data_IF_685710171988
#
_entry.id   IF_685710171988
#
_cell.length_a   1.000
_cell.length_b   1.000
_cell.length_c   1.000
_cell.angle_alpha   90.00
_cell.angle_beta   90.00
_cell.angle_gamma   90.00
#
_symmetry.space_group_name_H-M   'P 1'
#
loop_
_entity.id
_entity.type
_entity.pdbx_description
1 polymer ?
#
# COMPACT_ATOMS: atom_id res chain seq x y z
N UNK A 1 17.87 3.29 -0.93
CA UNK A 1 16.73 2.31 -2.13
C UNK A 1 15.98 0.82 -0.66
N UNK A 2 17.04 0.59 -0.31
CA UNK A 2 16.45 -0.28 0.98
C UNK A 2 15.24 0.26 1.72
N UNK A 3 15.65 1.52 1.98
CA UNK A 3 14.41 1.95 3.01
C UNK A 3 13.11 2.48 2.56
N UNK A 4 13.18 2.49 1.46
CA UNK A 4 12.15 3.01 0.36
C UNK A 4 11.30 1.84 0.18
N UNK A 5 11.84 0.77 0.21
CA UNK A 5 11.07 -0.63 -0.13
C UNK A 5 10.60 -1.12 1.49
N UNK A 6 11.15 -0.55 2.26
CA UNK A 6 10.66 -0.69 3.71
C UNK A 6 9.71 0.07 4.23
N UNK A 7 9.99 1.47 3.34
CA UNK A 7 8.61 2.51 4.01
C UNK A 7 6.89 1.83 2.96
N UNK A 8 7.72 1.37 2.07
CA UNK A 8 6.25 0.92 1.00
C UNK A 8 5.72 -0.54 1.73
N UNK A 9 6.40 -1.41 2.59
CA UNK A 9 5.98 -2.75 3.13
C UNK A 9 4.95 -1.99 4.42
N UNK A 10 5.75 -1.09 5.03
CA UNK A 10 5.01 -0.45 6.12
C UNK A 10 3.34 0.58 5.75
N UNK A 11 4.03 1.06 4.58
CA UNK A 11 2.49 1.58 4.24
C UNK A 11 1.53 0.37 3.74
N UNK A 12 2.09 -0.95 3.14
CA UNK A 12 1.03 -1.57 2.63
C UNK A 12 0.12 -2.11 3.98
N UNK A 13 1.30 -2.80 5.32
CA UNK A 13 0.33 -3.03 6.33
C UNK A 13 -0.22 -2.29 6.91
N UNK A 14 -0.43 -1.16 6.71
CA UNK A 14 -1.50 -0.06 6.98
C UNK A 14 -2.51 -0.19 6.07
N UNK A 15 -2.36 -0.13 4.92
CA UNK A 15 -3.86 -0.10 4.15
C UNK A 15 -4.18 -1.36 3.99
N UNK A 16 -3.61 -2.80 4.21
CA UNK A 16 -4.44 -3.63 4.75
C UNK A 16 -5.17 -3.92 5.85
N UNK A 17 -4.42 -3.28 7.02
CA UNK A 17 -5.03 -3.41 8.04
C UNK A 17 -6.28 -2.31 7.93
N UNK A 18 -6.38 -1.42 7.18
CA UNK A 18 -7.73 -1.08 6.91
C UNK A 18 -8.56 -1.14 6.44
N UNK A 19 -8.26 -1.78 5.86
CA UNK A 19 -9.50 -3.21 4.79
C UNK A 19 -9.76 -4.29 6.04
N UNK A 20 -8.99 -4.71 6.67
CA UNK A 20 -9.54 -5.22 7.88
C UNK A 20 -10.43 -4.41 9.21
N UNK A 21 -10.74 -2.88 9.06
CA UNK A 21 -11.51 -2.76 9.79
C UNK A 21 -10.89 -1.66 10.68
N UNK A 22 -9.25 -2.01 10.79
CA UNK A 22 -9.10 -1.11 11.67
C UNK A 22 -8.94 0.45 11.46
N UNK A 23 -9.03 1.07 12.63
CA UNK A 23 -9.26 2.72 12.86
C UNK A 23 -7.90 3.13 12.16
N UNK A 24 -8.13 4.46 11.55
CA UNK A 24 -6.57 5.17 11.53
C UNK A 24 -5.49 5.66 13.11
N UNK A 25 -6.20 5.61 14.24
CA UNK A 25 -5.62 5.31 15.27
C UNK A 25 -4.80 4.51 15.49
N UNK A 26 -5.62 3.01 15.16
CA UNK A 26 -4.95 1.64 15.57
C UNK A 26 -3.66 1.47 14.46
N UNK A 27 -3.94 1.98 13.26
CA UNK A 27 -2.84 1.77 12.42
C UNK A 27 -1.50 2.80 12.46
N UNK A 28 -1.74 4.03 12.97
CA UNK A 28 -0.72 4.95 13.32
C UNK A 28 -0.31 3.77 14.69
N UNK A 29 -0.41 3.42 15.69
CA UNK A 29 0.26 2.53 16.63
C UNK A 29 0.72 1.86 16.25
N UNK A 30 0.58 0.58 15.01
CA UNK A 30 1.10 -0.29 14.37
C UNK A 30 2.45 0.21 13.57
N UNK A 31 2.23 1.18 12.57
CA UNK A 31 3.33 1.78 11.79
C UNK A 31 4.16 2.65 13.01
N UNK A 32 4.17 3.04 13.93
CA UNK A 32 5.01 3.37 14.75
C UNK A 32 6.09 2.52 15.24
N UNK A 33 5.46 1.20 15.35
CA UNK A 33 5.78 0.36 16.15
C UNK A 33 7.19 -0.12 15.45
N UNK A 34 6.99 -0.38 14.15
CA UNK A 34 7.38 -0.78 12.79
C UNK A 34 8.86 0.54 12.65
N UNK A 35 8.15 1.81 12.89
CA UNK A 35 9.19 2.64 12.58
C UNK A 35 10.53 2.44 13.80
N UNK A 36 10.01 2.20 14.52
CA UNK A 36 11.15 2.20 15.65
C UNK A 36 11.87 0.75 15.26
N UNK A 37 11.10 -0.54 14.83
CA UNK A 37 11.98 -1.37 14.54
C UNK A 37 13.41 -1.20 13.35
N UNK A 38 12.63 -0.81 12.32
CA UNK A 38 13.39 -0.19 11.58
C UNK A 38 14.16 1.28 11.34
N UNK A 39 13.92 1.54 12.56
CA UNK A 39 15.00 3.29 12.32
C UNK A 39 14.39 3.42 11.35
N UNK A 40 13.78 4.40 10.83
CA UNK A 40 12.84 4.95 10.00
C UNK A 40 13.32 6.60 10.15
N UNK A 41 13.61 6.84 9.26
CA UNK A 41 14.03 8.58 9.81
C UNK A 41 13.04 9.34 9.29
N UNK A 42 12.95 11.09 9.90
CA UNK A 42 11.81 11.34 9.47
C UNK A 42 11.01 11.58 7.84
N UNK A 43 11.96 11.60 6.79
CA UNK A 43 11.68 11.56 5.95
C UNK A 43 10.83 10.20 5.17
N UNK A 44 11.30 8.94 5.51
CA UNK A 44 10.81 7.90 5.19
C UNK A 44 9.28 7.86 5.89
N UNK A 45 9.16 8.19 7.45
CA UNK A 45 8.04 7.99 8.24
C UNK A 45 7.03 9.22 7.45
N UNK A 46 6.99 10.34 7.01
CA UNK A 46 6.27 11.29 6.49
C UNK A 46 5.74 10.51 5.03
N UNK A 47 7.02 9.93 4.53
CA UNK A 47 6.25 9.07 3.38
C UNK A 47 5.25 8.21 2.96
N UNK A 48 5.32 7.13 4.52
CA UNK A 48 4.86 6.20 5.06
C UNK A 48 3.18 6.77 5.56
N UNK A 49 3.48 7.64 5.69
CA UNK A 49 1.97 8.44 6.54
C UNK A 49 0.96 8.71 5.29
N UNK A 50 1.69 9.74 3.91
CA UNK A 50 1.13 10.20 3.23
C UNK A 50 0.71 9.22 2.04
N UNK A 51 1.66 7.98 1.83
CA UNK A 51 1.09 6.78 0.98
C UNK A 51 -0.15 6.32 1.58
N UNK A 52 -0.01 5.96 2.79
CA UNK A 52 -1.14 5.11 3.70
C UNK A 52 -2.23 5.81 3.75
N UNK A 53 -2.37 7.57 3.67
CA UNK A 53 -3.49 8.70 3.71
C UNK A 53 -3.76 8.29 2.48
N UNK A 54 -3.35 9.18 1.45
CA UNK A 54 -3.53 8.53 0.46
C UNK A 54 -4.47 8.06 -0.03
N UNK A 55 -3.77 6.98 0.11
CA UNK A 55 -4.60 5.32 -0.36
C UNK A 55 -6.18 5.20 0.31
N UNK A 56 -5.76 5.47 1.85
CA UNK A 56 -7.35 5.20 2.55
C UNK A 56 -8.18 6.27 1.83
N UNK A 57 -7.70 7.66 1.33
CA UNK A 57 -8.51 8.63 1.25
C UNK A 57 -9.36 8.38 0.16
N UNK A 58 -8.55 7.63 -1.10
CA UNK A 58 -8.90 7.60 -2.17
C UNK A 58 -9.37 6.38 -2.74
N UNK A 59 -9.82 5.41 -1.28
CA UNK A 59 -9.84 4.09 -1.48
C UNK A 59 -10.83 3.39 -2.48
N UNK A 60 -12.14 4.40 -2.87
CA UNK A 60 -13.37 3.94 -3.31
C UNK A 60 -12.68 4.36 -4.89
N UNK A 61 -12.54 5.63 -5.14
CA UNK A 61 -11.92 5.59 -6.57
C UNK A 61 -10.85 5.19 -7.40
N UNK A 62 -9.98 4.44 -6.21
CA UNK A 62 -8.79 3.63 -6.78
C UNK A 62 -9.66 2.23 -6.75
N UNK A 63 -10.34 1.96 -5.89
CA UNK A 63 -10.95 0.52 -6.37
C UNK A 63 -11.93 0.30 -7.73
N UNK A 64 -12.63 1.45 -7.90
CA UNK A 64 -13.13 1.70 -9.29
C UNK A 64 -12.01 1.56 -10.21
N UNK A 65 -10.99 2.02 -10.07
CA UNK A 65 -9.75 2.01 -11.45
C UNK A 65 -9.68 0.79 -11.53
N UNK A 66 -9.18 0.30 -10.02
CA UNK A 66 -8.37 -1.47 -10.66
C UNK A 66 -9.47 -2.28 -11.19
N UNK A 67 -11.22 -2.43 -10.45
CA UNK A 67 -11.72 -3.29 -11.25
C UNK A 67 -12.31 -3.13 -12.57
N UNK A 68 -11.41 -1.67 -13.08
CA UNK A 68 -11.80 -1.50 -14.59
C UNK A 68 -10.61 -2.46 -15.57
N UNK A 69 -9.52 -2.98 -14.66
CA UNK A 69 -8.70 -4.26 -15.27
C UNK A 69 -8.90 -5.20 -15.21
N UNK A 70 -9.48 -5.77 -13.72
CA UNK A 70 -9.73 -6.72 -13.59
C UNK A 70 -10.79 -7.71 -14.26
N UNK A 71 -10.98 -9.13 -15.26
CA UNK A 71 -11.51 -9.84 -15.89
C UNK A 71 -12.46 -10.24 -14.65
N UNK A 72 -12.27 -10.26 -13.18
CA UNK A 72 -13.44 -10.76 -12.31
C UNK A 72 -13.08 -9.95 -11.09
N UNK A 73 -13.75 -9.37 -9.88
CA UNK A 73 -13.54 -8.94 -8.56
C UNK A 73 -12.53 -10.24 -7.72
N UNK A 74 -11.95 -9.56 -7.39
CA UNK A 74 -11.10 -9.66 -5.94
C UNK A 74 -11.85 -10.57 -5.18
N UNK A 75 -11.72 -11.82 -5.13
CA UNK A 75 -12.26 -12.84 -3.66
C UNK A 75 -11.95 -11.56 -2.23
N UNK A 76 -12.93 -11.34 -1.40
CA UNK A 76 -12.87 -10.68 -0.50
C UNK A 76 -11.75 -11.31 0.58
N UNK A 77 -11.57 -12.06 0.71
CA UNK A 77 -10.09 -13.16 1.33
C UNK A 77 -9.05 -12.41 1.09
N UNK A 78 -8.62 -12.05 -0.21
CA UNK A 78 -7.55 -11.49 -0.82
C UNK A 78 -6.95 -9.61 -0.37
N UNK A 79 -7.16 -9.84 0.35
CA UNK A 79 -7.29 -8.23 0.96
C UNK A 79 -6.07 -7.61 0.85
N UNK A 80 -5.23 -8.52 1.32
CA UNK A 80 -3.26 -7.99 1.01
C UNK A 80 -3.18 -7.59 -0.35
N UNK A 81 -3.80 -8.62 -1.35
CA UNK A 81 -3.43 -8.43 -2.89
C UNK A 81 -4.31 -7.00 -2.94
N UNK A 82 -5.15 -6.88 -2.67
CA UNK A 82 -5.86 -5.45 -2.62
C UNK A 82 -5.15 -4.40 -2.29
N UNK A 83 -4.99 -4.35 -1.32
CA UNK A 83 -4.07 -3.29 -0.71
C UNK A 83 -2.83 -3.53 -1.43
N UNK A 84 -2.27 -3.51 -2.11
CA UNK A 84 -0.92 -3.43 -2.75
C UNK A 84 -1.16 -3.38 -4.20
N UNK A 85 -2.14 -3.32 -4.53
CA UNK A 85 -3.17 -2.94 -5.60
C UNK A 85 -3.56 -1.37 -5.74
N UNK A 86 -4.22 -1.04 -4.43
CA UNK A 86 -4.62 0.19 -3.84
C UNK A 86 -3.46 1.25 -3.54
N UNK A 87 -2.45 0.86 -3.19
CA UNK A 87 -1.23 1.29 -3.08
C UNK A 87 -0.94 1.69 -4.16
N UNK A 88 -0.14 0.83 -4.95
CA UNK A 88 0.18 0.77 -6.47
C UNK A 88 -0.15 1.99 -7.11
N UNK A 89 -1.34 1.86 -7.33
CA UNK A 89 -2.12 2.62 -8.10
C UNK A 89 -2.23 4.18 -7.78
N UNK A 90 -2.58 4.28 -6.09
CA UNK A 90 -2.14 5.42 -5.68
C UNK A 90 -0.68 6.35 -5.88
N UNK A 91 -0.04 5.57 -5.96
CA UNK A 91 1.30 6.13 -6.16
C UNK A 91 1.29 6.86 -7.70
N UNK A 92 1.09 6.16 -8.79
CA UNK A 92 1.06 6.65 -9.87
C UNK A 92 0.06 8.01 -9.95
N UNK A 93 -1.10 7.51 -9.58
CA UNK A 93 -2.20 9.07 -9.31
C UNK A 93 -1.92 9.94 -8.84
N UNK A 94 -1.72 9.87 -7.28
CA UNK A 94 -1.56 10.78 -6.36
C UNK A 94 -0.30 11.20 -5.45
N UNK A 95 0.77 10.45 -6.10
CA UNK A 95 2.07 10.86 -5.26
C UNK A 95 3.16 11.28 -6.55
N UNK A 96 4.38 12.01 -6.05
CA UNK A 96 5.11 12.34 -6.88
C UNK A 96 6.01 11.25 -7.39
N UNK A 97 5.78 10.22 -6.96
CA UNK A 97 6.59 8.81 -7.37
C UNK A 97 6.80 8.11 -8.80
N UNK A 98 7.87 8.27 -9.17
CA UNK A 98 7.69 8.22 -10.50
C UNK A 98 7.34 6.41 -11.10
N UNK A 99 6.58 6.75 -11.98
CA UNK A 99 6.14 5.55 -12.28
C UNK A 99 6.66 4.41 -12.36
N UNK A 100 7.81 4.15 -12.96
CA UNK A 100 8.09 2.98 -13.14
C UNK A 100 8.72 2.37 -11.55
N UNK A 101 8.97 3.27 -10.83
CA UNK A 101 9.65 3.12 -9.42
C UNK A 101 8.16 1.84 -8.95
N UNK A 102 6.98 2.84 -9.06
CA UNK A 102 5.67 2.47 -8.25
C UNK A 102 5.35 0.94 -8.88
N UNK A 103 5.06 1.12 -10.23
CA UNK A 103 4.98 0.07 -10.81
C UNK A 103 5.80 -1.56 -10.67
N UNK A 104 7.27 -1.14 -10.55
CA UNK A 104 7.96 -1.98 -10.18
C UNK A 104 7.89 -2.86 -8.66
N UNK A 105 7.76 -1.78 -7.85
CA UNK A 105 7.15 -2.45 -6.33
C UNK A 105 5.97 -3.38 -6.46
N UNK A 106 5.21 -2.51 -7.22
CA UNK A 106 3.96 -3.45 -6.97
C UNK A 106 3.93 -4.86 -7.41
N UNK A 107 4.67 -4.78 -8.86
CA UNK A 107 5.01 -5.81 -9.64
C UNK A 107 5.74 -7.26 -8.63
N UNK A 108 6.90 -6.19 -8.12
CA UNK A 108 7.40 -7.47 -6.95
C UNK A 108 6.66 -8.34 -6.23
N UNK A 109 5.64 -6.81 -5.33
CA UNK A 109 4.38 -7.22 -4.50
C UNK A 109 3.74 -8.95 -4.99
N UNK A 110 4.00 -8.57 -6.63
CA UNK A 110 2.63 -9.70 -7.19
C UNK A 110 3.56 -10.37 -7.46
N UNK A 111 4.76 -10.71 -7.75
CA UNK A 111 5.25 -12.03 -8.23
C UNK A 111 5.14 -13.12 -7.41
N UNK A 112 5.24 -12.92 -6.20
CA UNK A 112 4.67 -13.81 -5.25
C UNK A 112 3.61 -14.31 -4.32
N UNK A 113 2.36 -13.66 -4.88
CA UNK A 113 1.37 -13.89 -4.71
C UNK A 113 0.14 -14.14 -5.97
N UNK A 114 0.27 -13.62 -7.20
CA UNK A 114 -0.45 -13.77 -7.94
C UNK A 114 0.05 -15.14 -8.82
N UNK A 115 0.57 -16.05 -8.68
CA UNK A 115 1.50 -17.18 -8.66
C UNK A 115 0.60 -18.44 -7.90
N UNK A 116 -0.10 -17.82 -6.74
CA UNK A 116 -1.38 -18.78 -6.06
C UNK A 116 -2.54 -18.56 -6.42
N UNK A 117 -2.61 -17.80 -7.03
CA UNK A 117 -4.03 -16.98 -7.44
C UNK A 117 -4.42 -17.69 -8.31
#
# INVERSE_FOLDING_TARGET
>A
MKNKDKSRTIAKIGVHKHLQGLTLKEIEVIQDEYFKENNLDIRDKAFVKNLTLTSIRNRGILENVIARYLDRPLPKKLTEIKAILIMGVAQILFTRTEDYAAVNTTVNFFEGRLKKW
#
